data_IF_986688430191
#
_entry.id   IF_986688430191
#
_cell.length_a   1.000
_cell.length_b   1.000
_cell.length_c   1.000
_cell.angle_alpha   90.00
_cell.angle_beta   90.00
_cell.angle_gamma   90.00
#
_symmetry.space_group_name_H-M   'P 1'
#
loop_
_entity.id
_entity.type
_entity.pdbx_description
1 polymer ?
#
# COMPACT_ATOMS: atom_id res chain seq x y z
N UNK A 1 -14.47 15.45 15.94
CA UNK A 1 -13.11 15.20 16.09
C UNK A 1 -12.55 16.68 15.68
N UNK A 2 -12.82 17.01 14.22
CA UNK A 2 -11.84 18.38 13.95
C UNK A 2 -12.44 19.42 15.05
N UNK A 3 -13.19 19.92 15.67
CA UNK A 3 -12.82 20.63 17.01
C UNK A 3 -11.84 20.42 18.54
N UNK A 4 -11.52 19.01 18.43
CA UNK A 4 -9.74 19.23 18.91
C UNK A 4 -8.44 19.35 18.88
N UNK A 5 -8.35 19.02 17.65
CA UNK A 5 -7.64 19.19 16.81
C UNK A 5 -7.47 20.57 16.37
N UNK A 6 -7.92 21.67 15.93
CA UNK A 6 -8.24 22.73 16.32
C UNK A 6 -7.68 23.24 17.64
N UNK A 7 -8.35 22.93 18.77
CA UNK A 7 -7.71 23.44 19.77
C UNK A 7 -6.19 22.84 20.46
N UNK A 8 -5.55 22.28 19.67
CA UNK A 8 -4.38 21.22 19.81
C UNK A 8 -3.59 22.16 18.62
N UNK A 9 -3.96 22.70 17.81
CA UNK A 9 -3.34 23.78 17.15
C UNK A 9 -2.84 25.01 17.66
N UNK A 10 -4.23 25.58 18.75
CA UNK A 10 -3.84 26.28 19.03
C UNK A 10 -2.84 26.29 20.96
N UNK A 11 -3.16 25.30 21.52
CA UNK A 11 -2.16 24.92 22.43
C UNK A 11 -0.71 25.12 21.87
N UNK A 12 -0.24 24.41 20.75
CA UNK A 12 0.84 24.39 20.03
C UNK A 12 0.98 25.59 20.08
N UNK A 13 0.26 26.42 19.52
CA UNK A 13 1.07 28.06 18.94
C UNK A 13 1.34 28.85 20.52
N UNK A 14 0.76 28.45 21.12
CA UNK A 14 0.23 29.06 22.68
C UNK A 14 1.61 28.55 23.31
N UNK A 15 2.20 27.07 23.39
CA UNK A 15 3.05 26.82 23.95
C UNK A 15 4.39 27.63 23.28
N UNK A 16 4.33 27.20 22.08
CA UNK A 16 5.43 28.06 21.42
C UNK A 16 5.45 29.70 21.60
N UNK A 17 4.70 30.64 21.83
CA UNK A 17 4.98 31.71 22.60
C UNK A 17 5.52 32.04 23.94
N UNK A 18 4.86 30.89 24.53
CA UNK A 18 5.27 30.97 25.98
C UNK A 18 7.00 30.31 25.92
N UNK A 19 7.38 29.46 25.07
CA UNK A 19 9.32 29.50 25.41
C UNK A 19 9.58 30.75 24.28
N UNK A 20 9.17 31.06 23.85
CA UNK A 20 9.99 32.83 23.12
C UNK A 20 9.51 33.54 24.14
N UNK A 21 8.24 34.22 25.21
CA UNK A 21 8.48 34.98 25.67
C UNK A 21 8.38 35.14 27.06
N UNK A 22 8.88 33.53 27.73
CA UNK A 22 8.71 33.29 29.26
C UNK A 22 7.24 33.43 29.55
N UNK A 23 7.03 33.23 31.03
CA UNK A 23 5.87 32.47 31.80
C UNK A 23 4.76 33.90 32.18
N UNK A 24 5.57 35.18 31.57
CA UNK A 24 4.29 36.45 32.19
C UNK A 24 3.62 36.39 31.16
N UNK A 25 3.17 36.08 30.43
CA UNK A 25 2.30 35.71 29.34
C UNK A 25 1.39 35.47 29.26
N UNK A 26 1.08 34.23 30.53
CA UNK A 26 -0.05 33.09 30.05
C UNK A 26 -1.37 34.13 30.31
N UNK A 27 -1.73 35.31 31.16
CA UNK A 27 -2.67 35.69 30.56
C UNK A 27 -3.52 36.08 29.07
N UNK A 28 -1.96 36.65 28.84
CA UNK A 28 -2.65 36.72 27.32
C UNK A 28 -2.58 35.84 26.49
N UNK A 29 -2.04 34.15 26.72
CA UNK A 29 -2.30 33.01 26.06
C UNK A 29 -4.29 32.97 26.36
N UNK A 30 -4.21 33.18 27.37
CA UNK A 30 -5.62 32.58 27.51
C UNK A 30 -6.90 33.40 26.83
N UNK A 31 -6.29 34.67 26.70
CA UNK A 31 -7.38 36.12 25.82
C UNK A 31 -6.84 35.33 24.44
N UNK A 32 -5.93 35.11 24.12
CA UNK A 32 -5.71 34.63 22.50
C UNK A 32 -5.91 33.18 22.07
N UNK A 33 -6.05 32.06 22.86
CA UNK A 33 -7.19 31.24 23.45
C UNK A 33 -8.86 31.38 22.24
N UNK A 34 -9.36 32.41 23.43
CA UNK A 34 -10.72 33.00 23.69
C UNK A 34 -11.22 33.44 22.18
N UNK A 35 -9.90 33.90 21.81
CA UNK A 35 -10.07 35.29 20.40
C UNK A 35 -10.00 34.53 19.10
N UNK A 36 -9.14 33.46 19.59
CA UNK A 36 -9.35 32.59 18.42
C UNK A 36 -10.23 31.91 17.91
N UNK A 37 -11.01 31.57 18.44
CA UNK A 37 -12.39 30.65 18.46
C UNK A 37 -14.04 31.25 18.83
N UNK A 38 -14.57 31.46 18.12
CA UNK A 38 -16.03 31.54 18.95
C UNK A 38 -16.62 30.42 19.87
N UNK A 39 -16.03 29.08 19.20
CA UNK A 39 -16.50 28.36 20.35
C UNK A 39 -15.70 27.71 21.82
N UNK A 40 -16.06 27.68 23.03
CA UNK A 40 -16.06 27.88 24.08
C UNK A 40 -15.34 26.50 24.56
N UNK A 41 -15.58 25.15 24.01
CA UNK A 41 -15.65 24.11 23.78
C UNK A 41 -13.81 23.79 23.29
N UNK A 42 -13.34 24.49 22.54
CA UNK A 42 -11.95 24.82 21.92
C UNK A 42 -11.44 25.22 22.53
N UNK A 43 -11.34 26.41 23.02
CA UNK A 43 -10.24 27.17 23.57
C UNK A 43 -10.30 26.54 25.47
N UNK A 44 -11.40 26.51 25.77
CA UNK A 44 -11.23 25.34 27.00
C UNK A 44 -10.58 24.66 26.87
N UNK A 45 -10.47 23.84 26.04
CA UNK A 45 -9.69 22.56 25.82
C UNK A 45 -8.11 22.94 25.66
N UNK A 46 -7.81 23.61 25.22
CA UNK A 46 -6.49 24.50 24.81
C UNK A 46 -5.99 25.22 25.71
N UNK A 47 -6.52 25.76 26.61
CA UNK A 47 -6.19 26.01 27.71
C UNK A 47 -5.65 25.07 28.83
N UNK A 48 -6.57 24.23 28.83
CA UNK A 48 -6.48 22.77 29.65
C UNK A 48 -5.16 22.17 29.29
N UNK A 49 -5.02 21.36 28.04
CA UNK A 49 -3.62 21.68 27.65
C UNK A 49 -2.30 22.09 27.69
N UNK A 50 -2.40 23.50 27.48
CA UNK A 50 -1.09 24.66 27.85
C UNK A 50 -0.73 24.36 29.21
N UNK A 51 -1.99 24.63 30.53
CA UNK A 51 -1.72 24.72 31.65
C UNK A 51 -0.80 23.16 32.11
N UNK A 52 -1.39 22.42 31.76
CA UNK A 52 -1.21 20.82 31.90
C UNK A 52 0.00 20.58 31.37
N UNK A 53 0.66 21.14 30.34
CA UNK A 53 2.09 21.15 29.97
C UNK A 53 2.75 21.88 30.46
N UNK A 54 2.51 23.00 30.80
CA UNK A 54 3.19 24.21 31.72
C UNK A 54 3.27 23.62 33.42
N UNK A 55 2.99 22.91 33.93
CA UNK A 55 2.41 22.76 35.07
C UNK A 55 4.00 21.41 35.04
N UNK A 56 4.01 20.24 34.12
CA UNK A 56 4.87 19.32 34.18
C UNK A 56 6.00 19.35 33.29
N UNK A 57 6.30 20.95 32.88
CA UNK A 57 7.37 20.83 31.97
C UNK A 57 8.75 19.93 32.29
N UNK A 58 9.09 20.45 33.17
CA UNK A 58 10.49 19.69 33.57
C UNK A 58 10.34 18.03 33.34
N UNK A 59 9.31 17.94 33.97
CA UNK A 59 9.17 16.05 33.72
C UNK A 59 8.98 15.74 32.67
N UNK A 60 7.91 16.52 31.83
CA UNK A 60 8.39 16.01 30.34
C UNK A 60 9.23 16.18 29.39
N UNK A 61 10.30 17.09 29.86
CA UNK A 61 11.47 17.34 29.27
C UNK A 61 12.61 16.59 29.76
N UNK A 62 12.34 15.44 31.33
CA UNK A 62 12.97 14.69 31.52
C UNK A 62 12.91 13.74 30.44
N UNK A 63 11.47 13.16 30.69
CA UNK A 63 11.22 11.70 30.28
C UNK A 63 11.17 11.98 28.08
N UNK A 64 11.24 13.21 27.86
CA UNK A 64 11.68 13.43 26.36
C UNK A 64 13.43 13.35 26.28
N UNK A 65 14.36 13.68 27.23
CA UNK A 65 15.61 13.62 27.38
C UNK A 65 16.10 12.30 27.29
N UNK A 66 15.23 11.28 28.16
CA UNK A 66 15.60 9.99 28.50
C UNK A 66 16.00 8.92 27.34
N UNK A 67 15.01 9.28 26.22
CA UNK A 67 14.61 8.31 25.43
C UNK A 67 15.13 8.75 23.77
N UNK A 68 15.86 10.29 23.97
CA UNK A 68 16.33 10.41 22.80
C UNK A 68 18.10 10.31 22.79
N UNK A 69 18.53 9.31 22.11
CA UNK A 69 20.09 8.94 22.13
C UNK A 69 20.72 10.16 21.24
N UNK A 70 21.64 10.69 21.56
CA UNK A 70 22.89 11.86 21.53
C UNK A 70 21.92 13.06 20.70
N UNK A 71 20.57 13.41 21.43
CA UNK A 71 20.78 14.84 20.86
C UNK A 71 19.69 15.81 22.09
N UNK A 72 20.71 16.28 22.84
CA UNK A 72 20.74 17.36 23.34
C UNK A 72 18.81 18.49 23.42
N UNK A 73 17.79 18.16 24.08
CA UNK A 73 16.65 18.64 23.76
C UNK A 73 16.60 20.47 23.53
N UNK A 74 17.60 21.27 23.51
CA UNK A 74 17.71 22.47 23.50
C UNK A 74 18.52 22.53 22.01
N UNK A 75 18.64 21.75 21.64
CA UNK A 75 19.56 21.27 19.94
C UNK A 75 17.79 21.18 19.27
N UNK A 76 16.85 21.10 19.60
CA UNK A 76 15.33 20.47 18.61
C UNK A 76 14.82 21.96 18.38
N UNK A 77 13.89 21.91 17.21
CA UNK A 77 13.75 22.69 16.63
C UNK A 77 12.37 23.18 17.96
N UNK A 78 11.96 24.51 18.14
CA UNK A 78 11.41 24.65 18.59
C UNK A 78 9.31 24.65 18.54
N UNK A 79 9.13 24.44 17.45
CA UNK A 79 7.85 23.29 17.45
C UNK A 79 7.69 22.15 17.58
N UNK A 80 9.14 21.49 16.94
CA UNK A 80 9.15 19.92 17.45
C UNK A 80 9.15 19.54 18.95
N UNK A 81 10.19 20.43 19.77
CA UNK A 81 9.81 20.11 21.40
C UNK A 81 8.43 20.52 21.77
N UNK A 82 7.93 21.29 21.60
CA UNK A 82 6.40 21.90 22.12
C UNK A 82 5.35 20.68 21.09
N UNK A 83 5.35 19.95 20.23
CA UNK A 83 4.38 19.24 20.04
C UNK A 83 4.90 17.41 20.53
N UNK A 84 6.43 17.53 20.84
CA UNK A 84 6.69 16.41 21.48
C UNK A 84 5.92 16.58 23.09
N UNK A 85 6.28 17.36 23.73
CA UNK A 85 5.65 18.27 25.42
C UNK A 85 3.85 18.02 25.49
N UNK A 86 3.53 18.82 24.16
CA UNK A 86 1.92 18.48 23.96
C UNK A 86 1.53 16.68 24.07
N UNK A 87 2.25 16.05 23.48
CA UNK A 87 2.23 15.05 22.43
C UNK A 87 2.58 13.89 24.23
N UNK A 88 3.19 14.02 24.81
CA UNK A 88 3.83 13.07 26.04
C UNK A 88 2.67 13.45 27.75
N UNK A 89 2.61 14.97 26.95
CA UNK A 89 1.28 15.82 28.25
C UNK A 89 0.20 14.62 28.07
N UNK A 90 -0.48 14.25 27.02
CA UNK A 90 -1.68 13.95 26.85
C UNK A 90 -1.94 12.21 26.91
N UNK A 91 -0.59 11.63 26.34
CA UNK A 91 -0.32 10.46 26.85
C UNK A 91 -0.41 9.85 28.08
N UNK A 92 0.46 10.84 29.09
CA UNK A 92 0.93 10.39 29.87
C UNK A 92 0.07 11.02 31.27
N UNK A 93 -0.62 11.79 30.92
CA UNK A 93 -1.54 12.45 32.46
C UNK A 93 -3.02 13.30 31.94
N UNK A 94 -3.97 12.01 30.30
CA UNK A 94 -5.01 12.67 30.07
C UNK A 94 -5.63 11.34 30.06
N UNK A 95 -6.30 10.52 30.71
CA UNK A 95 -7.22 9.47 30.86
C UNK A 95 -8.46 9.83 29.92
N UNK A 96 -9.01 10.74 29.71
CA UNK A 96 -9.88 10.94 28.66
C UNK A 96 -9.73 11.19 27.02
N UNK A 97 -8.01 11.24 26.92
CA UNK A 97 -7.65 10.99 25.17
C UNK A 97 -6.85 9.90 25.32
N UNK A 98 -7.30 8.53 24.44
CA UNK A 98 -6.69 7.29 23.94
C UNK A 98 -5.48 7.84 23.50
N UNK A 99 -4.41 6.79 23.74
CA UNK A 99 -3.11 7.37 23.55
C UNK A 99 -2.57 7.56 22.46
N UNK A 100 -3.53 6.21 21.45
CA UNK A 100 -3.32 6.40 19.87
C UNK A 100 -3.78 7.82 19.40
N UNK A 101 -5.00 8.42 20.13
CA UNK A 101 -4.99 9.65 19.46
C UNK A 101 -4.25 10.76 19.32
N UNK A 102 -3.43 10.54 20.80
CA UNK A 102 -2.36 11.93 21.09
C UNK A 102 -1.10 11.48 20.45
N UNK A 103 -0.52 10.63 19.90
CA UNK A 103 0.09 9.97 19.24
C UNK A 103 -0.13 10.65 17.75
N UNK A 104 -1.37 10.47 16.37
CA UNK A 104 -1.82 10.80 15.57
C UNK A 104 -1.97 11.95 15.54
N UNK A 105 -2.40 12.64 16.85
CA UNK A 105 -2.79 14.45 16.54
C UNK A 105 -1.12 15.02 16.44
N UNK A 106 -0.84 14.25 17.35
CA UNK A 106 1.22 14.94 17.08
C UNK A 106 1.78 14.68 16.29
N UNK A 107 1.97 13.19 15.48
CA UNK A 107 2.18 13.15 14.19
C UNK A 107 1.31 14.60 13.03
N UNK A 108 0.25 14.56 12.92
CA UNK A 108 -0.04 15.87 12.07
C UNK A 108 0.05 17.20 12.37
N UNK A 109 0.30 17.65 13.41
CA UNK A 109 0.83 18.92 13.67
C UNK A 109 2.11 18.72 13.52
N UNK A 110 3.36 17.73 13.17
CA UNK A 110 4.27 17.49 13.30
C UNK A 110 4.36 18.04 11.09
N UNK A 111 3.64 17.09 10.40
CA UNK A 111 3.32 17.33 8.98
C UNK A 111 2.86 18.81 8.84
N UNK A 112 2.19 19.41 9.75
CA UNK A 112 1.52 20.75 9.64
C UNK A 112 2.42 21.83 9.79
N UNK A 113 2.93 21.92 10.80
CA UNK A 113 4.09 23.28 11.49
C UNK A 113 5.48 23.05 10.92
N UNK A 114 5.85 22.01 11.16
CA UNK A 114 7.63 21.17 10.72
C UNK A 114 7.74 20.86 9.78
N UNK A 115 9.34 20.23 9.62
CA UNK A 115 10.10 19.83 9.05
C UNK A 115 8.74 18.35 7.88
N UNK A 116 9.45 18.07 6.70
CA UNK A 116 9.22 16.92 6.00
C UNK A 116 9.19 15.27 6.86
N UNK A 117 9.93 15.62 7.73
CA UNK A 117 10.56 14.15 8.60
C UNK A 117 10.45 14.45 9.84
N UNK A 118 9.94 15.51 10.22
CA UNK A 118 9.16 15.77 12.00
C UNK A 118 7.94 14.79 12.47
N UNK A 119 7.43 14.59 11.29
CA UNK A 119 6.61 13.30 11.64
C UNK A 119 6.75 11.96 12.26
N UNK A 120 7.97 11.18 11.36
CA UNK A 120 8.71 10.12 11.92
C UNK A 120 9.29 10.41 12.81
N UNK A 121 9.76 11.41 13.12
CA UNK A 121 10.70 11.83 14.55
C UNK A 121 9.46 11.93 15.51
N UNK A 122 8.63 12.44 15.75
CA UNK A 122 7.73 12.77 16.56
C UNK A 122 7.19 11.41 16.89
N UNK A 123 6.90 10.39 16.26
CA UNK A 123 6.28 9.49 16.02
C UNK A 123 7.10 8.13 17.19
N UNK A 124 8.56 8.03 16.51
CA UNK A 124 9.06 7.46 17.49
C UNK A 124 9.67 7.95 18.66
N UNK A 125 9.90 8.84 18.97
CA UNK A 125 9.90 9.47 20.64
C UNK A 125 8.37 9.21 21.39
N UNK A 126 7.20 9.78 20.76
CA UNK A 126 6.46 9.08 21.68
C UNK A 126 6.21 7.65 21.83
N UNK A 127 6.50 7.02 20.83
CA UNK A 127 6.05 5.81 20.58
C UNK A 127 7.30 5.21 22.06
N UNK A 128 8.13 5.43 22.22
CA UNK A 128 9.39 5.06 23.00
C UNK A 128 9.02 5.49 24.38
N UNK A 129 8.38 6.84 24.72
CA UNK A 129 7.99 7.57 26.30
C UNK A 129 6.53 6.49 26.48
N UNK A 130 5.82 6.55 25.70
CA UNK A 130 4.58 5.87 25.67
C UNK A 130 5.14 4.03 26.40
N UNK A 131 6.01 3.45 25.87
CA UNK A 131 6.84 2.36 25.96
C UNK A 131 7.54 2.16 27.31
N UNK A 132 7.85 3.04 27.56
CA UNK A 132 8.61 3.80 29.22
C UNK A 132 7.59 4.09 29.97
N UNK A 133 7.36 4.87 30.30
CA UNK A 133 6.06 5.34 31.14
C UNK A 133 4.25 5.73 30.80
N UNK A 134 4.24 4.89 29.89
CA UNK A 134 2.53 4.34 29.67
C UNK A 134 2.25 3.27 30.70
N UNK A 135 1.30 3.01 30.57
CA UNK A 135 0.48 1.45 30.60
C UNK A 135 0.97 0.46 29.84
N UNK A 136 1.88 0.15 29.45
CA UNK A 136 2.23 -1.09 28.18
C UNK A 136 1.74 -0.08 26.57
N UNK A 137 2.58 -1.20 26.12
CA UNK A 137 2.47 -1.11 24.36
C UNK A 137 1.39 -0.49 23.92
N UNK A 138 1.63 0.39 23.38
CA UNK A 138 0.37 1.18 22.44
C UNK A 138 0.55 0.07 20.86
N UNK A 139 -0.46 -0.54 21.34
CA UNK A 139 -0.78 -1.54 20.06
C UNK A 139 -1.00 -0.22 18.96
N UNK A 140 0.35 -0.59 18.19
CA UNK A 140 0.60 0.22 16.64
C UNK A 140 1.16 1.36 16.73
N UNK A 141 2.60 1.09 16.33
CA UNK A 141 3.42 1.79 15.88
C UNK A 141 4.80 1.02 15.83
N UNK A 142 4.95 0.28 14.91
CA UNK A 142 6.21 -0.42 14.30
C UNK A 142 7.95 0.63 14.25
N UNK A 143 8.66 -0.32 15.63
CA UNK A 143 9.95 -0.20 15.66
C UNK A 143 10.64 -0.73 16.57
N UNK A 144 10.92 -1.49 16.92
CA UNK A 144 12.53 -2.73 17.68
C UNK A 144 12.15 -2.77 19.28
N UNK A 145 11.42 -3.89 19.52
CA UNK A 145 11.64 -5.10 20.49
C UNK A 145 10.88 -6.30 19.98
N UNK A 146 11.29 -6.69 18.69
CA UNK A 146 10.46 -7.98 19.22
C UNK A 146 11.74 -9.31 19.68
N UNK A 147 11.59 -9.55 20.19
CA UNK A 147 12.01 -10.76 21.21
C UNK A 147 11.11 -10.59 22.20
N UNK A 148 10.27 -11.36 22.22
CA UNK A 148 8.94 -11.81 23.39
C UNK A 148 7.79 -10.82 23.23
N UNK A 149 6.84 -11.92 22.53
CA UNK A 149 5.42 -12.11 22.86
C UNK A 149 4.47 -10.96 22.67
N UNK A 150 4.08 -10.91 21.32
CA UNK A 150 2.90 -10.48 20.77
C UNK A 150 2.60 -11.55 20.05
N UNK A 151 1.91 -12.32 20.12
CA UNK A 151 0.87 -13.44 19.11
C UNK A 151 0.95 -13.24 17.97
N UNK A 152 2.26 -13.55 17.22
CA UNK A 152 2.91 -13.23 15.59
C UNK A 152 1.10 -13.86 15.02
N UNK A 153 0.65 -12.94 14.19
CA UNK A 153 -0.50 -13.09 12.88
C UNK A 153 0.16 -14.49 12.51
N UNK A 154 -0.71 -15.25 12.92
CA UNK A 154 -0.34 -16.57 11.83
C UNK A 154 -1.18 -16.43 10.50
N UNK A 155 -0.31 -16.35 9.62
CA UNK A 155 -0.68 -16.48 8.12
C UNK A 155 -1.06 -17.54 7.93
N UNK A 156 -0.66 -18.58 8.74
CA UNK A 156 -1.20 -20.02 8.07
C UNK A 156 -0.35 -20.58 6.71
N UNK A 157 -1.30 -21.06 5.90
CA UNK A 157 -0.65 -21.41 4.60
C UNK A 157 -1.28 -20.34 3.24
N UNK A 158 -0.46 -20.13 3.00
CA UNK A 158 -0.71 -18.37 1.70
C UNK A 158 -0.79 -18.51 0.41
N UNK A 159 -1.63 -18.42 -0.99
CA UNK A 159 -1.69 -17.98 -1.83
C UNK A 159 -1.36 -16.68 -2.10
N UNK A 160 -0.36 -15.75 -2.71
CA UNK A 160 0.04 -14.53 -2.61
C UNK A 160 -0.54 -14.11 -3.94
N UNK A 161 -0.56 -15.18 -5.14
CA UNK A 161 -1.25 -14.75 -6.65
C UNK A 161 -2.75 -15.46 -7.23
N UNK A 162 -3.22 -14.35 -6.84
CA UNK A 162 -4.62 -14.40 -7.54
C UNK A 162 -5.17 -13.73 -8.06
N UNK A 163 -5.85 -13.92 -9.03
CA UNK A 163 -6.63 -13.14 -9.61
C UNK A 163 -8.42 -13.33 -9.67
N UNK A 164 -8.98 -11.67 -10.12
CA UNK A 164 -10.49 -12.25 -10.10
C UNK A 164 -11.16 -11.16 -11.67
N UNK A 165 -12.24 -11.43 -11.07
CA UNK A 165 -13.12 -10.97 -12.66
C UNK A 165 -12.56 -9.14 -12.82
N UNK A 166 -12.20 -8.88 -11.81
CA UNK A 166 -12.10 -6.93 -11.93
C UNK A 166 -10.62 -7.09 -13.06
N UNK A 167 -9.82 -7.88 -13.20
CA UNK A 167 -8.76 -7.99 -13.95
C UNK A 167 -8.85 -9.01 -15.14
N UNK A 168 -8.61 -10.06 -15.23
CA UNK A 168 -9.09 -11.39 -16.09
C UNK A 168 -8.63 -12.33 -15.47
N UNK A 169 -9.13 -12.82 -14.67
CA UNK A 169 -9.68 -13.49 -14.00
C UNK A 169 -11.62 -13.61 -14.30
N UNK A 170 -11.54 -15.35 -13.76
CA UNK A 170 -13.36 -15.55 -14.03
C UNK A 170 -13.83 -15.15 -12.84
N UNK A 171 -13.60 -15.63 -11.41
CA UNK A 171 -14.12 -15.46 -10.27
C UNK A 171 -14.26 -14.19 -9.69
N UNK A 172 -15.92 -13.84 -9.08
CA UNK A 172 -15.38 -12.73 -8.23
C UNK A 172 -14.90 -12.49 -7.06
N UNK A 173 -14.71 -11.37 -6.25
CA UNK A 173 -13.26 -11.60 -5.01
C UNK A 173 -14.23 -12.47 -4.25
N UNK A 174 -15.53 -12.45 -3.62
CA UNK A 174 -16.37 -12.67 -3.29
C UNK A 174 -16.39 -14.06 -3.29
N UNK A 175 -16.44 -14.73 -4.68
CA UNK A 175 -16.29 -16.25 -4.62
C UNK A 175 -14.91 -17.16 -4.20
N UNK A 176 -14.04 -15.92 -5.29
CA UNK A 176 -12.69 -16.50 -4.50
C UNK A 176 -11.97 -16.35 -3.08
N UNK A 177 -12.83 -15.64 -2.14
CA UNK A 177 -12.56 -15.67 -1.02
C UNK A 177 -13.52 -16.99 -0.32
N UNK A 178 -14.17 -17.00 -0.84
CA UNK A 178 -15.10 -18.82 -0.64
C UNK A 178 -14.51 -19.73 -0.53
N UNK A 179 -13.96 -20.09 -1.66
CA UNK A 179 -13.32 -20.94 -2.30
C UNK A 179 -11.65 -21.22 -1.37
N UNK A 180 -10.72 -20.27 -1.63
CA UNK A 180 -9.94 -20.02 -0.51
C UNK A 180 -10.21 -20.84 0.73
N UNK A 181 -11.14 -20.23 1.37
CA UNK A 181 -11.39 -20.87 2.89
C UNK A 181 -12.52 -22.49 2.49
N UNK A 182 -12.93 -22.71 1.83
CA UNK A 182 -13.60 -24.30 1.49
C UNK A 182 -12.21 -25.06 1.22
N UNK A 183 -10.65 -24.63 0.71
CA UNK A 183 -9.55 -24.94 0.22
C UNK A 183 -8.32 -24.87 2.04
N UNK A 184 -8.97 -24.19 2.88
CA UNK A 184 -8.34 -24.43 4.18
C UNK A 184 -7.29 -23.50 4.01
N UNK A 185 -7.44 -22.67 2.88
CA UNK A 185 -6.11 -21.86 2.87
C UNK A 185 -6.50 -20.67 3.95
N UNK A 186 -5.69 -20.12 4.49
CA UNK A 186 -5.51 -18.93 5.81
C UNK A 186 -5.39 -17.63 5.46
N UNK A 187 -4.40 -17.37 4.31
CA UNK A 187 -4.07 -16.10 3.87
C UNK A 187 -4.12 -16.21 2.33
N UNK A 188 -4.53 -15.24 1.59
CA UNK A 188 -4.67 -15.01 0.05
C UNK A 188 -4.37 -13.41 0.01
N UNK A 189 -3.47 -13.14 -1.31
CA UNK A 189 -3.85 -11.35 -1.70
C UNK A 189 -4.17 -11.74 -3.20
N UNK A 190 -5.21 -10.65 -3.26
CA UNK A 190 -5.63 -10.25 -4.42
C UNK A 190 -4.90 -9.35 -5.00
N UNK A 191 -4.09 -10.16 -6.72
CA UNK A 191 -3.06 -9.37 -7.22
C UNK A 191 -3.49 -8.97 -8.73
N UNK A 192 -5.17 -8.33 -8.52
CA UNK A 192 -5.26 -8.24 -10.27
C UNK A 192 -4.77 -7.29 -10.70
N UNK A 193 -4.88 -7.59 -12.35
CA UNK A 193 -3.82 -7.06 -13.39
C UNK A 193 -3.99 -5.40 -13.15
N UNK A 194 -3.12 -4.15 -12.59
CA UNK A 194 -3.17 -2.67 -13.06
C UNK A 194 -4.70 -2.00 -12.23
N UNK A 195 -5.04 -3.11 -11.42
CA UNK A 195 -6.64 -2.44 -10.82
C UNK A 195 -6.50 -3.26 -8.74
N UNK A 196 -6.95 -2.16 -8.33
CA UNK A 196 -7.20 -2.63 -6.76
C UNK A 196 -8.69 -2.59 -6.19
N UNK A 197 -9.46 -2.86 -7.11
CA UNK A 197 -11.17 -2.69 -6.96
C UNK A 197 -11.78 -3.69 -6.52
N UNK A 198 -11.39 -5.29 -7.09
CA UNK A 198 -11.30 -6.59 -6.12
C UNK A 198 -10.70 -6.54 -5.22
N UNK A 199 -9.67 -5.56 -4.59
CA UNK A 199 -9.18 -6.08 -3.09
C UNK A 199 -10.50 -5.26 -2.16
N UNK A 200 -10.89 -4.51 -2.41
CA UNK A 200 -11.91 -3.79 -1.88
C UNK A 200 -13.14 -4.38 -1.07
N UNK A 201 -13.13 -5.28 -2.51
CA UNK A 201 -14.62 -5.98 -2.33
C UNK A 201 -14.23 -7.48 -1.20
N UNK A 202 -13.13 -8.05 -1.88
CA UNK A 202 -12.26 -9.13 -0.81
C UNK A 202 -12.27 -8.96 0.36
N UNK A 203 -11.71 -8.17 0.92
CA UNK A 203 -11.49 -7.22 2.49
C UNK A 203 -12.56 -7.04 3.42
N UNK A 204 -13.54 -6.42 2.15
CA UNK A 204 -15.08 -6.26 2.92
C UNK A 204 -15.83 -7.96 3.70
N UNK A 205 -15.53 -8.38 2.37
CA UNK A 205 -16.23 -9.88 2.35
C UNK A 205 -15.77 -10.50 3.21
N UNK A 206 -14.16 -10.86 3.38
CA UNK A 206 -13.23 -11.57 4.13
C UNK A 206 -13.96 -11.08 5.98
N UNK A 207 -14.17 -10.19 5.91
CA UNK A 207 -13.88 -9.48 7.19
C UNK A 207 -15.21 -10.14 8.52
N UNK A 208 -14.32 -11.01 9.55
CA UNK A 208 -15.19 -11.84 10.07
C UNK A 208 -14.90 -13.55 10.09
N UNK A 209 -14.33 -13.48 8.87
CA UNK A 209 -14.50 -15.22 8.08
C UNK A 209 -12.85 -15.38 8.45
N UNK A 210 -12.24 -16.41 8.53
CA UNK A 210 -11.26 -17.30 9.30
C UNK A 210 -10.15 -17.28 8.28
N UNK A 211 -10.02 -16.32 6.97
CA UNK A 211 -9.04 -15.72 6.19
C UNK A 211 -8.38 -14.87 6.28
N UNK A 212 -7.07 -14.42 6.06
CA UNK A 212 -6.55 -13.29 5.74
C UNK A 212 -6.41 -12.50 4.33
N UNK A 213 -6.56 -11.51 3.93
CA UNK A 213 -6.84 -11.10 2.88
C UNK A 213 -5.71 -9.91 2.87
N UNK A 214 -4.71 -10.05 2.01
CA UNK A 214 -3.51 -8.92 1.71
C UNK A 214 -4.22 -8.46 0.45
N UNK A 215 -3.92 -6.86 0.57
CA UNK A 215 -4.09 -5.97 -0.42
C UNK A 215 -2.94 -6.33 -1.71
N UNK A 216 -3.23 -6.27 -2.70
CA UNK A 216 -2.14 -6.65 -3.87
C UNK A 216 -2.72 -5.65 -5.08
N UNK A 217 -1.26 -6.02 -5.71
CA UNK A 217 -1.90 -5.73 -7.17
C UNK A 217 -0.56 -6.32 -7.98
N UNK A 218 -1.11 -6.69 -9.05
CA UNK A 218 -0.04 -7.12 -10.39
C UNK A 218 0.00 -5.95 -11.22
N UNK A 219 1.44 -5.08 -11.85
CA UNK A 219 1.41 -4.09 -12.39
C UNK A 219 1.75 -4.66 -13.60
N UNK A 220 1.37 -4.57 -14.75
CA UNK A 220 1.77 -4.73 -15.91
C UNK A 220 3.07 -3.94 -16.19
N UNK A 221 3.89 -4.30 -16.82
CA UNK A 221 5.54 -3.29 -16.81
C UNK A 221 5.74 -3.40 -18.27
N UNK A 222 6.16 -3.07 -18.78
CA UNK A 222 7.06 -3.49 -20.11
C UNK A 222 8.89 -2.71 -19.90
N UNK A 223 9.61 -3.55 -20.26
CA UNK A 223 11.25 -3.74 -20.58
C UNK A 223 11.21 -4.51 -21.76
N UNK A 224 11.71 -3.93 -22.79
CA UNK A 224 12.52 -4.26 -24.11
C UNK A 224 13.36 -5.37 -24.15
N UNK A 225 12.87 -6.47 -24.65
CA UNK A 225 11.56 -6.58 -25.51
C UNK A 225 10.21 -6.92 -25.05
N UNK A 226 10.27 -7.56 -23.68
CA UNK A 226 9.32 -8.25 -23.70
C UNK A 226 8.33 -7.13 -21.90
N UNK A 227 7.34 -7.86 -21.57
CA UNK A 227 6.78 -7.46 -20.74
C UNK A 227 7.23 -7.89 -19.02
N UNK A 228 7.40 -6.90 -18.35
CA UNK A 228 7.94 -7.47 -16.77
C UNK A 228 6.91 -7.31 -16.36
N UNK A 229 6.10 -8.18 -14.92
CA UNK A 229 5.04 -7.94 -13.99
C UNK A 229 5.67 -7.74 -12.48
N UNK A 230 5.07 -6.76 -12.04
CA UNK A 230 5.72 -6.30 -10.57
C UNK A 230 4.24 -6.52 -8.99
N UNK A 231 4.45 -7.68 -8.44
CA UNK A 231 3.56 -8.15 -7.33
C UNK A 231 3.71 -6.67 -6.80
N UNK A 232 2.84 -5.90 -6.07
CA UNK A 232 2.49 -5.28 -5.01
C UNK A 232 2.09 -5.57 -3.86
N UNK A 233 2.62 -6.44 -2.79
CA UNK A 233 1.47 -6.41 -1.09
C UNK A 233 1.51 -5.69 -0.65
N UNK A 234 0.76 -5.68 0.49
CA UNK A 234 0.37 -4.42 1.79
C UNK A 234 0.28 -3.33 0.90
N UNK A 235 -0.27 -2.96 -0.44
CA UNK A 235 -0.75 -1.88 -0.54
C UNK A 235 -1.34 -0.95 0.32
N UNK A 236 -1.36 0.28 0.42
CA UNK A 236 -2.81 1.49 0.99
C UNK A 236 -3.57 1.93 0.03
N UNK A 237 -4.14 1.06 -0.23
CA UNK A 237 -5.62 1.06 -1.27
C UNK A 237 -5.86 2.45 -1.07
N UNK A 238 -5.66 3.06 -0.32
CA UNK A 238 -6.09 4.42 -0.06
C UNK A 238 -5.28 5.91 -0.67
N UNK A 239 -4.02 5.37 -1.39
CA UNK A 239 -3.04 6.26 -1.69
C UNK A 239 -3.77 7.06 -2.58
N UNK A 240 -3.59 8.53 -2.91
CA UNK A 240 -4.46 9.19 -4.22
C UNK A 240 -3.61 8.95 -5.26
N UNK A 241 -2.38 8.61 -4.86
CA UNK A 241 -1.47 8.85 -6.47
C UNK A 241 -1.13 7.47 -6.97
N UNK A 242 -0.93 6.19 -6.15
CA UNK A 242 -2.06 5.41 -6.58
C UNK A 242 -3.27 4.56 -7.41
N UNK A 243 -4.37 5.62 -6.61
CA UNK A 243 -5.61 5.43 -7.61
C UNK A 243 -5.36 6.19 -8.75
N UNK A 244 -5.07 7.33 -8.99
CA UNK A 244 -4.79 8.31 -9.94
C UNK A 244 -3.72 7.22 -11.32
N UNK A 245 -2.85 7.08 -11.01
CA UNK A 245 -2.21 5.78 -12.10
C UNK A 245 -2.88 5.16 -12.68
N UNK A 246 -3.75 4.21 -11.74
CA UNK A 246 -4.65 3.19 -12.24
C UNK A 246 -5.83 3.27 -13.17
N UNK A 247 -6.01 4.35 -12.71
CA UNK A 247 -7.84 5.60 -13.61
C UNK A 247 -7.31 5.73 -14.27
N UNK A 248 -5.71 6.59 -14.94
CA UNK A 248 -5.00 6.69 -15.79
C UNK A 248 -4.97 5.73 -16.54
N UNK A 249 -4.22 4.65 -16.75
CA UNK A 249 -3.88 3.46 -17.19
C UNK A 249 -5.33 2.81 -17.55
N UNK A 250 -6.70 2.80 -16.82
CA UNK A 250 -7.90 1.75 -17.42
C UNK A 250 -8.27 3.17 -18.78
N UNK A 251 -8.38 4.27 -18.42
CA UNK A 251 -8.11 5.56 -19.36
C UNK A 251 -7.87 5.03 -20.79
N UNK A 252 -6.31 5.11 -20.45
CA UNK A 252 -5.32 4.57 -21.68
C UNK A 252 -5.90 3.59 -22.67
N UNK A 253 -6.04 2.52 -21.66
CA UNK A 253 -6.74 0.91 -22.20
C UNK A 253 -7.83 1.75 -22.67
N UNK A 254 -8.97 2.22 -22.31
CA UNK A 254 -9.91 2.43 -23.40
C UNK A 254 -9.70 3.05 -24.03
N UNK A 255 -8.82 3.90 -24.49
CA UNK A 255 -8.43 4.39 -25.72
C UNK A 255 -7.96 4.32 -26.75
N UNK A 256 -6.72 2.86 -25.80
CA UNK A 256 -6.31 1.86 -27.05
C UNK A 256 -7.45 0.85 -27.69
N UNK A 257 -8.50 0.83 -27.47
CA UNK A 257 -9.64 -0.33 -27.80
C UNK A 257 -9.84 0.50 -29.37
N UNK A 258 -10.40 2.00 -28.55
CA UNK A 258 -10.79 2.83 -29.92
C UNK A 258 -9.96 3.18 -31.25
N UNK A 259 -8.83 3.59 -30.85
CA UNK A 259 -7.35 3.57 -31.42
C UNK A 259 -7.11 2.22 -32.73
N UNK A 260 -7.63 1.41 -31.82
CA UNK A 260 -7.26 -0.46 -32.21
C UNK A 260 -8.47 -0.58 -33.47
N UNK A 261 -9.72 -0.16 -33.23
CA UNK A 261 -10.91 -0.54 -33.94
C UNK A 261 -10.98 0.71 -35.02
N UNK A 262 -10.69 1.74 -34.82
CA UNK A 262 -10.55 2.92 -36.20
C UNK A 262 -8.97 2.65 -37.28
N UNK A 263 -7.73 1.67 -36.47
CA UNK A 263 -7.33 0.54 -37.17
C UNK A 263 -7.84 -0.13 -38.34
N UNK A 264 -8.51 -1.08 -37.24
CA UNK A 264 -9.68 -2.47 -38.11
C UNK A 264 -10.46 -1.95 -38.96
N UNK A 265 -11.19 -0.71 -39.01
CA UNK A 265 -12.00 0.07 -39.70
C UNK A 265 -11.55 0.34 -41.24
N UNK A 266 -10.37 0.98 -41.19
CA UNK A 266 -9.05 1.30 -42.64
C UNK A 266 -9.29 0.11 -43.38
N UNK A 267 -9.40 -1.36 -42.74
CA UNK A 267 -9.27 -2.18 -43.45
C UNK A 267 -10.46 -3.33 -43.55
N UNK A 268 -11.44 -2.54 -43.58
CA UNK A 268 -12.85 -2.77 -43.84
C UNK A 268 -13.57 -4.23 -42.95
N UNK A 269 -12.83 -3.55 -41.68
CA UNK A 269 -13.10 -4.50 -40.33
C UNK A 269 -14.02 -3.61 -39.40
N UNK A 270 -15.09 -3.74 -39.76
CA UNK A 270 -16.42 -2.67 -38.53
C UNK A 270 -16.44 -3.91 -37.20
N UNK A 271 -16.24 -3.29 -36.43
CA UNK A 271 -16.66 -3.79 -35.20
C UNK A 271 -16.68 -2.70 -34.13
N UNK A 272 -17.56 -3.20 -33.06
CA UNK A 272 -18.09 -1.94 -32.69
C UNK A 272 -17.10 -1.79 -31.10
N UNK A 273 -16.78 -0.20 -30.89
CA UNK A 273 -15.69 -0.77 -29.86
C UNK A 273 -16.47 -0.57 -27.91
N UNK A 274 -17.80 -0.32 -28.41
CA UNK A 274 -18.99 0.15 -27.17
C UNK A 274 -18.72 -2.37 -26.68
N UNK A 275 -19.04 -2.79 -27.55
CA UNK A 275 -19.29 -4.52 -27.52
C UNK A 275 -18.25 -5.12 -27.08
N UNK A 276 -16.66 -4.38 -27.50
CA UNK A 276 -15.35 -4.53 -26.76
C UNK A 276 -15.13 -4.53 -25.33
N UNK A 277 -16.07 -3.11 -24.61
CA UNK A 277 -15.95 -2.48 -23.80
C UNK A 277 -17.05 -3.68 -22.77
N UNK A 278 -18.01 -3.47 -23.26
CA UNK A 278 -19.02 -4.91 -22.28
C UNK A 278 -18.47 -5.67 -22.51
N UNK A 279 -17.91 -6.23 -23.14
CA UNK A 279 -17.39 -7.96 -22.68
C UNK A 279 -16.61 -8.30 -21.94
N UNK A 280 -15.61 -6.86 -21.54
CA UNK A 280 -14.62 -6.98 -20.85
C UNK A 280 -15.09 -6.36 -19.46
N UNK A 281 -16.54 -6.03 -19.57
CA UNK A 281 -16.87 -6.06 -18.06
C UNK A 281 -16.50 -5.06 -16.88
N UNK A 282 -16.77 -5.34 -15.85
CA UNK A 282 -15.60 -4.78 -14.86
C UNK A 282 -14.40 -5.15 -14.81
N UNK A 283 -13.95 -6.37 -15.84
CA UNK A 283 -12.22 -6.68 -16.20
C UNK A 283 -11.36 -5.52 -16.72
N UNK A 284 -10.28 -5.74 -17.39
CA UNK A 284 -9.75 -4.74 -18.07
C UNK A 284 -9.52 -5.15 -19.44
N UNK A 285 -10.15 -3.87 -19.91
CA UNK A 285 -9.66 -4.23 -21.61
C UNK A 285 -8.75 -4.17 -22.47
N UNK A 286 -8.52 -4.95 -23.26
CA UNK A 286 -7.22 -5.35 -24.00
C UNK A 286 -7.49 -6.30 -25.34
N UNK A 287 -6.62 -6.96 -26.16
CA UNK A 287 -6.79 -7.22 -27.64
C UNK A 287 -7.15 -9.03 -27.51
N UNK A 288 -7.29 -9.48 -26.30
CA UNK A 288 -8.11 -10.47 -26.14
C UNK A 288 -9.63 -10.42 -26.30
N UNK A 289 -9.85 -9.25 -25.99
CA UNK A 289 -11.47 -8.73 -26.34
C UNK A 289 -11.38 -8.53 -27.70
N UNK A 290 -10.74 -7.74 -28.24
CA UNK A 290 -11.02 -7.24 -29.31
C UNK A 290 -10.56 -8.39 -30.68
N UNK A 291 -9.78 -9.68 -30.02
CA UNK A 291 -9.91 -11.32 -30.69
C UNK A 291 -10.79 -11.59 -30.60
N UNK A 292 -11.60 -12.04 -29.59
CA UNK A 292 -13.05 -12.45 -29.64
C UNK A 292 -13.93 -11.63 -30.18
N UNK A 293 -13.80 -10.39 -30.36
CA UNK A 293 -15.24 -9.64 -31.38
C UNK A 293 -15.14 -10.28 -32.69
N UNK A 294 -13.35 -9.80 -33.31
CA UNK A 294 -12.77 -10.37 -34.73
C UNK A 294 -13.23 -11.86 -34.55
N UNK A 295 -13.47 -12.56 -33.88
CA UNK A 295 -13.93 -14.09 -34.00
C UNK A 295 -15.54 -14.09 -34.36
N UNK A 296 -16.39 -13.60 -32.87
CA UNK A 296 -17.59 -13.38 -32.91
C UNK A 296 -18.27 -12.88 -34.26
N UNK A 297 -18.03 -12.10 -35.16
CA UNK A 297 -18.51 -11.00 -36.26
C UNK A 297 -17.94 -11.52 -37.14
N UNK A 298 -16.97 -12.83 -37.03
CA UNK A 298 -17.03 -13.39 -38.62
C UNK A 298 -15.76 -13.32 -39.89
N UNK A 299 -14.76 -12.08 -39.01
CA UNK A 299 -13.80 -11.57 -39.69
C UNK A 299 -12.49 -12.57 -39.26
N UNK A 300 -12.46 -13.53 -38.60
CA UNK A 300 -11.91 -14.51 -38.25
C UNK A 300 -12.33 -15.67 -37.46
N UNK A 301 -11.68 -17.38 -38.23
CA UNK A 301 -12.37 -18.25 -37.41
C UNK A 301 -11.83 -18.86 -35.97
N UNK A 302 -10.51 -17.97 -35.84
CA UNK A 302 -10.19 -18.32 -34.38
C UNK A 302 -9.85 -17.22 -33.39
N UNK A 303 -9.72 -16.94 -32.36
CA UNK A 303 -8.44 -16.28 -31.45
C UNK A 303 -7.25 -15.84 -31.67
N UNK A 304 -6.73 -16.77 -32.24
CA UNK A 304 -5.10 -16.94 -32.72
C UNK A 304 -5.51 -16.86 -34.15
N UNK A 305 -6.10 -16.89 -34.70
CA UNK A 305 -6.24 -15.87 -36.36
C UNK A 305 -5.81 -14.76 -36.19
N UNK A 306 -7.44 -13.58 -35.52
CA UNK A 306 -7.23 -12.71 -35.01
C UNK A 306 -6.20 -11.65 -34.72
N UNK A 307 -5.01 -12.66 -33.92
CA UNK A 307 -3.81 -12.31 -33.26
C UNK A 307 -2.56 -12.60 -34.31
N UNK A 308 -2.76 -13.22 -35.19
CA UNK A 308 -1.56 -13.27 -36.71
C UNK A 308 -2.35 -12.12 -37.47
N UNK A 309 -3.53 -12.02 -37.89
CA UNK A 309 -3.74 -11.03 -39.19
C UNK A 309 -4.21 -9.74 -39.08
N UNK A 310 -5.22 -9.61 -37.45
CA UNK A 310 -5.28 -8.07 -37.17
C UNK A 310 -4.19 -7.65 -35.88
N UNK A 311 -4.28 -8.01 -34.88
CA UNK A 311 -3.79 -7.61 -33.24
C UNK A 311 -2.90 -7.87 -32.81
N UNK A 312 -2.26 -8.83 -33.34
CA UNK A 312 -0.44 -8.89 -32.41
C UNK A 312 0.56 -8.25 -32.70
N UNK A 313 1.82 -8.02 -32.11
CA UNK A 313 2.56 -7.22 -32.48
C UNK A 313 2.87 -6.91 -33.81
N UNK A 314 3.20 -5.80 -34.17
CA UNK A 314 3.61 -5.10 -35.75
C UNK A 314 2.47 -5.08 -36.94
N UNK A 315 1.40 -5.93 -36.33
CA UNK A 315 0.35 -6.20 -37.19
C UNK A 315 -0.76 -5.23 -37.81
N UNK A 316 -1.55 -4.99 -38.86
CA UNK A 316 -2.27 -3.60 -39.06
C UNK A 316 -3.20 -2.97 -37.88
N UNK A 317 -3.82 -3.62 -37.24
CA UNK A 317 -4.38 -2.90 -36.27
C UNK A 317 -4.12 -2.88 -34.99
N UNK A 318 -2.58 -3.06 -34.59
CA UNK A 318 -2.02 -3.02 -33.53
C UNK A 318 -1.59 -1.25 -32.95
N UNK A 319 -1.69 -1.30 -31.90
CA UNK A 319 -1.74 -0.02 -31.43
C UNK A 319 -0.70 -0.45 -29.53
N UNK A 320 0.64 0.00 -29.57
CA UNK A 320 1.15 -0.19 -28.50
C UNK A 320 0.55 0.01 -27.00
N UNK A 321 0.94 -0.79 -25.99
CA UNK A 321 0.29 -0.43 -24.96
C UNK A 321 1.12 0.63 -24.11
N UNK A 322 0.58 1.96 -23.66
CA UNK A 322 1.02 2.75 -22.98
C UNK A 322 1.06 1.89 -21.19
N UNK A 323 2.20 1.64 -21.23
CA UNK A 323 2.81 0.87 -19.98
C UNK A 323 3.63 1.39 -19.18
N UNK A 324 3.53 1.44 -17.78
CA UNK A 324 5.00 1.74 -16.96
C UNK A 324 5.97 0.81 -17.03
N UNK A 325 7.30 1.41 -16.72
CA UNK A 325 8.38 0.98 -17.21
C UNK A 325 8.47 0.30 -15.32
N UNK A 326 9.10 -1.47 -15.14
CA UNK A 326 9.66 -2.13 -14.16
C UNK A 326 9.85 -0.98 -13.04
N UNK A 327 10.61 -0.11 -13.31
CA UNK A 327 11.45 1.23 -12.16
C UNK A 327 9.86 2.13 -11.53
N UNK A 328 9.15 2.50 -12.41
CA UNK A 328 7.84 3.28 -12.31
C UNK A 328 6.85 2.44 -10.94
N UNK A 329 6.53 1.43 -11.98
CA UNK A 329 5.97 -0.09 -10.97
C UNK A 329 6.53 -0.01 -9.95
N UNK A 330 7.90 -0.30 -9.39
CA UNK A 330 8.43 -0.74 -8.09
C UNK A 330 8.37 0.69 -7.54
N UNK A 331 8.51 1.85 -7.70
CA UNK A 331 8.27 3.55 -6.99
C UNK A 331 6.72 3.49 -6.46
N UNK A 332 6.11 3.19 -7.75
CA UNK A 332 4.62 3.27 -7.11
C UNK A 332 3.62 2.47 -5.90
N UNK A 333 4.52 0.82 -6.10
CA UNK A 333 3.81 0.27 -5.05
C UNK A 333 5.10 0.64 -3.43
N UNK A 334 6.17 1.17 -3.53
CA UNK A 334 6.68 1.28 -2.34
C UNK A 334 6.15 3.33 -2.03
N UNK A 335 5.35 3.83 -2.81
CA UNK A 335 5.24 5.10 -2.22
C UNK A 335 3.97 4.91 -1.69
N UNK A 336 2.70 3.73 -2.41
CA UNK A 336 1.61 3.06 -1.51
C UNK A 336 1.80 2.65 -0.20
N UNK A 337 3.33 2.58 -0.07
CA UNK A 337 3.55 1.83 1.58
C UNK A 337 3.75 0.14 1.10
N UNK A 338 3.53 -0.25 -0.09
CA UNK A 338 3.61 -1.51 -0.33
C UNK A 338 4.93 -2.45 -0.51
N UNK A 339 4.92 -3.43 -0.62
CA UNK A 339 6.47 -4.25 -1.04
C UNK A 339 6.40 -4.95 -2.65
N UNK A 340 7.23 -4.49 -3.46
CA UNK A 340 7.67 -4.42 -4.33
C UNK A 340 8.04 -5.99 -4.84
N UNK A 341 7.43 -6.99 -5.73
CA UNK A 341 8.31 -8.52 -5.73
C UNK A 341 7.89 -8.77 -7.16
N UNK A 342 9.34 -8.94 -7.69
CA UNK A 342 8.96 -9.48 -9.32
C UNK A 342 8.12 -11.14 -9.26
N UNK A 343 6.75 -10.71 -10.46
CA UNK A 343 6.64 -11.64 -10.62
C UNK A 343 6.89 -13.02 -11.26
N UNK A 344 6.76 -14.33 -10.93
CA UNK A 344 6.90 -15.40 -12.16
C UNK A 344 8.11 -15.53 -12.98
N UNK A 345 9.61 -15.07 -12.83
CA UNK A 345 10.40 -14.72 -13.07
C UNK A 345 11.06 -15.74 -14.01
N UNK A 346 10.44 -17.27 -13.40
CA UNK A 346 11.08 -18.07 -14.25
C UNK A 346 10.07 -18.15 -16.07
N UNK A 347 8.71 -17.46 -15.82
CA UNK A 347 8.50 -17.84 -17.19
C UNK A 347 9.17 -16.46 -17.96
N UNK A 348 9.38 -15.41 -17.75
CA UNK A 348 9.62 -14.42 -18.58
C UNK A 348 11.19 -14.45 -18.58
N UNK A 349 12.07 -15.15 -17.87
CA UNK A 349 13.26 -15.68 -18.67
C UNK A 349 14.25 -14.51 -18.59
N UNK A 350 14.12 -13.49 -17.89
CA UNK A 350 14.98 -12.11 -17.88
C UNK A 350 15.95 -11.69 -16.67
N UNK A 351 16.46 -12.59 -16.22
CA UNK A 351 16.77 -12.77 -14.61
C UNK A 351 17.94 -11.80 -14.99
N UNK A 352 18.58 -11.33 -15.70
CA UNK A 352 20.11 -10.27 -16.34
C UNK A 352 19.12 -8.66 -15.81
N UNK A 353 18.19 -8.44 -15.48
CA UNK A 353 17.48 -7.36 -14.75
C UNK A 353 16.77 -7.14 -13.44
N UNK A 354 17.06 -8.44 -12.69
CA UNK A 354 16.80 -8.50 -11.92
C UNK A 354 18.10 -7.45 -10.73
N UNK A 355 18.88 -7.83 -10.90
CA UNK A 355 20.00 -6.58 -10.75
C UNK A 355 19.54 -4.72 -10.66
N UNK A 356 19.28 -4.77 -11.28
CA UNK A 356 18.43 -3.35 -11.85
C UNK A 356 17.34 -2.96 -11.06
N UNK A 357 16.72 -4.40 -11.13
CA UNK A 357 15.33 -3.74 -10.21
C UNK A 357 15.45 -3.68 -8.85
N UNK A 358 16.79 -4.37 -8.23
CA UNK A 358 17.27 -4.18 -7.18
C UNK A 358 17.37 -2.77 -6.39
N UNK A 359 18.13 -2.07 -7.54
CA UNK A 359 18.44 -0.61 -7.35
C UNK A 359 16.91 0.03 -7.24
N UNK A 360 16.10 -0.22 -8.17
CA UNK A 360 14.88 0.70 -7.82
C UNK A 360 14.38 0.19 -6.71
N UNK A 361 14.81 -0.59 -6.20
CA UNK A 361 14.31 -1.20 -4.73
C UNK A 361 13.20 -1.93 -4.73
N UNK A 362 13.42 -2.88 -5.67
CA UNK A 362 12.52 -4.46 -5.72
C UNK A 362 13.01 -5.39 -4.25
N UNK A 363 11.82 -5.76 -3.50
CA UNK A 363 11.92 -6.34 -1.80
C UNK A 363 11.39 -7.37 -1.96
N UNK A 364 11.07 -8.17 -2.86
CA UNK A 364 11.26 -9.91 -3.39
C UNK A 364 11.36 -10.36 -4.54
N UNK A 365 10.83 -11.54 -4.65
CA UNK A 365 10.83 -12.78 -5.65
C UNK A 365 10.05 -13.69 -5.71
N UNK A 366 9.05 -13.76 -6.77
CA UNK A 366 7.94 -15.35 -6.71
C UNK A 366 9.21 -16.22 -7.12
N UNK A 367 9.01 -17.47 -6.14
CA UNK A 367 10.22 -18.32 -6.08
C UNK A 367 9.29 -19.69 -6.48
N UNK A 368 8.12 -20.02 -5.74
CA UNK A 368 7.25 -20.76 -6.30
C UNK A 368 6.33 -20.34 -6.79
N UNK A 369 5.92 -21.19 -7.94
CA UNK A 369 5.14 -21.19 -8.77
C UNK A 369 4.54 -21.90 -9.97
N UNK A 370 3.52 -22.21 -10.24
CA UNK A 370 2.88 -23.85 -10.86
C UNK A 370 4.04 -24.40 -11.63
N UNK A 371 4.82 -23.64 -12.49
CA UNK A 371 5.50 -23.66 -13.77
C UNK A 371 7.22 -23.83 -13.25
N UNK A 372 7.66 -23.57 -12.06
CA UNK A 372 8.70 -23.41 -11.70
C UNK A 372 9.14 -24.70 -11.50
N UNK A 373 10.26 -25.66 -12.12
CA UNK A 373 10.70 -26.59 -11.53
C UNK A 373 11.53 -26.56 -10.55
N UNK A 374 11.66 -27.92 -9.68
CA UNK A 374 12.93 -27.72 -8.86
C UNK A 374 14.53 -26.64 -8.58
N UNK A 375 14.82 -27.09 -10.02
CA UNK A 375 15.89 -26.25 -10.62
C UNK A 375 15.45 -24.80 -10.91
N UNK A 376 14.83 -24.34 -11.04
CA UNK A 376 14.45 -23.04 -11.26
C UNK A 376 14.08 -22.44 -9.61
N UNK A 377 13.09 -22.95 -8.99
CA UNK A 377 12.88 -22.99 -7.77
C UNK A 377 14.08 -22.52 -6.97
N UNK A 378 15.66 -23.55 -6.68
CA UNK A 378 16.83 -23.26 -6.37
C UNK A 378 17.47 -22.19 -7.00
N UNK A 379 17.73 -21.99 -8.65
CA UNK A 379 18.13 -20.89 -8.75
C UNK A 379 17.58 -19.32 -8.47
N UNK A 380 15.77 -19.52 -7.69
CA UNK A 380 15.85 -18.03 -7.59
C UNK A 380 15.88 -18.00 -5.71
N UNK A 381 15.24 -19.39 -5.39
CA UNK A 381 16.23 -18.84 -3.66
C UNK A 381 17.77 -18.56 -3.64
N UNK A 382 18.42 -19.10 -4.52
CA UNK A 382 20.02 -18.38 -4.65
C UNK A 382 19.79 -16.61 -4.75
N UNK A 383 19.17 -16.31 -5.49
CA UNK A 383 19.43 -15.00 -5.93
C UNK A 383 18.17 -13.93 -4.96
N UNK A 384 17.12 -14.65 -4.47
CA UNK A 384 17.00 -14.00 -3.28
C UNK A 384 17.70 -13.82 -2.39
N UNK A 385 18.46 -14.96 -1.57
CA UNK A 385 19.42 -14.82 -0.54
C UNK A 385 20.32 -13.99 -1.45
N UNK A 386 21.01 -13.97 -2.39
CA UNK A 386 21.96 -13.11 -2.55
C UNK A 386 21.73 -11.41 -2.62
N UNK A 387 20.56 -10.66 -3.13
CA UNK A 387 20.14 -9.69 -2.69
C UNK A 387 19.27 -9.53 -1.71
N UNK A 388 19.12 -10.40 -0.89
CA UNK A 388 18.20 -10.09 0.89
C UNK A 388 16.86 -9.83 0.12
N UNK A 389 16.16 -10.69 -0.87
CA UNK A 389 14.76 -9.99 -1.31
C UNK A 389 13.76 -11.27 -0.26
N UNK A 390 13.01 -10.88 -0.47
CA UNK A 390 11.95 -11.56 0.38
C UNK A 390 11.49 -12.74 -0.61
N UNK A 391 10.77 -13.74 -0.34
CA UNK A 391 10.47 -15.15 -1.10
C UNK A 391 8.79 -15.71 -1.07
N UNK A 392 8.71 -15.51 -2.49
CA UNK A 392 6.48 -15.46 -2.27
C UNK A 392 6.75 -16.63 -3.05
N UNK A 393 5.30 -16.82 -3.18
CA UNK A 393 4.57 -17.40 -4.14
C UNK A 393 2.98 -17.16 -4.14
N UNK A 394 2.51 -17.93 -5.58
CA UNK A 394 1.32 -18.19 -5.77
C UNK A 394 0.44 -18.87 -6.58
N UNK A 395 -0.59 -19.22 -6.75
CA UNK A 395 -1.06 -20.05 -8.10
C UNK A 395 -1.10 -18.99 -9.35
N UNK A 396 -1.25 -17.88 -9.24
CA UNK A 396 -1.49 -17.11 -10.04
C UNK A 396 -2.91 -17.63 -10.88
N UNK A 397 -3.71 -17.93 -10.27
CA UNK A 397 -5.06 -18.49 -10.09
C UNK A 397 -6.02 -17.20 -11.13
N UNK A 398 -6.93 -18.25 -12.17
CA UNK A 398 -7.46 -17.45 -13.18
C UNK A 398 -8.67 -17.43 -13.45
N UNK A 399 -9.61 -18.87 -12.77
CA UNK A 399 -10.27 -19.66 -12.95
C UNK A 399 -10.49 -20.35 -13.98
N UNK A 400 -11.62 -19.96 -14.64
CA UNK A 400 -11.88 -21.45 -16.16
C UNK A 400 -11.09 -20.67 -17.68
N UNK A 401 -10.03 -19.44 -17.32
CA UNK A 401 -9.32 -19.26 -18.27
C UNK A 401 -7.64 -19.88 -17.99
N UNK A 402 -7.37 -20.51 -16.52
CA UNK A 402 -6.19 -21.18 -16.07
C UNK A 402 -6.72 -22.21 -15.60
N UNK A 403 -7.73 -23.45 -15.86
CA UNK A 403 -7.82 -24.24 -15.44
C UNK A 403 -6.87 -25.04 -14.44
N UNK A 404 -5.80 -25.48 -14.95
CA UNK A 404 -4.35 -25.99 -14.74
C UNK A 404 -3.79 -25.65 -13.54
N UNK A 405 -4.04 -24.34 -12.87
CA UNK A 405 -3.92 -23.59 -12.07
C UNK A 405 -5.00 -22.89 -11.16
N UNK A 406 -5.54 -24.28 -10.00
CA UNK A 406 -6.55 -23.61 -8.97
C UNK A 406 -5.55 -22.83 -7.96
N UNK A 407 -6.61 -22.50 -7.22
CA UNK A 407 -6.49 -21.57 -6.11
C UNK A 407 -5.87 -22.52 -4.92
N UNK A 408 -4.49 -22.20 -4.45
CA UNK A 408 -3.70 -23.39 -3.54
C UNK A 408 -2.99 -24.36 -4.32
N UNK A 409 -3.13 -23.93 -5.49
CA UNK A 409 -2.04 -24.88 -6.51
C UNK A 409 -0.34 -25.16 -6.13
N UNK A 410 -0.08 -23.45 -5.54
CA UNK A 410 0.70 -23.32 -5.14
C UNK A 410 0.90 -22.24 -3.79
N UNK A 411 1.41 -22.93 -2.35
CA UNK A 411 1.00 -21.95 -0.83
C UNK A 411 2.32 -22.29 -0.58
N UNK A 412 2.44 -20.99 0.25
CA UNK A 412 3.73 -20.62 1.27
C UNK A 412 3.39 -20.86 2.59
N UNK A 413 4.30 -20.96 3.50
CA UNK A 413 4.16 -20.88 4.85
C UNK A 413 3.93 -19.45 5.29
N UNK A 414 3.12 -19.18 6.25
CA UNK A 414 2.86 -17.80 6.49
C UNK A 414 4.27 -16.98 7.12
N UNK A 415 5.62 -18.21 7.54
CA UNK A 415 6.55 -17.38 8.24
C UNK A 415 7.01 -16.51 6.82
N UNK A 416 6.83 -16.77 5.78
CA UNK A 416 7.44 -16.39 4.17
C UNK A 416 6.50 -14.46 3.98
N UNK A 417 5.37 -14.87 4.55
CA UNK A 417 4.43 -13.61 4.43
C UNK A 417 4.79 -12.96 5.58
N UNK A 418 4.82 -13.55 6.64
CA UNK A 418 5.64 -12.90 7.83
C UNK A 418 6.90 -11.51 7.34
N UNK A 419 7.91 -12.49 6.91
CA UNK A 419 9.24 -11.84 6.32
C UNK A 419 9.01 -10.92 4.98
N UNK A 420 8.04 -11.05 4.13
CA UNK A 420 7.51 -10.08 3.44
C UNK A 420 6.70 -8.69 4.13
N UNK A 421 5.97 -8.92 4.73
CA UNK A 421 5.43 -8.21 5.66
C UNK A 421 6.42 -6.82 6.24
N UNK A 422 7.80 -7.56 6.60
CA UNK A 422 9.29 -6.77 7.41
C UNK A 422 9.49 -6.07 6.63
N UNK A 423 9.14 -6.49 5.59
CA UNK A 423 9.92 -5.37 3.76
C UNK A 423 9.21 -4.27 3.42
N UNK A 424 7.83 -4.03 4.18
CA UNK A 424 7.19 -2.68 3.63
C UNK A 424 7.97 -1.42 4.74
N UNK A 425 7.52 -0.37 3.53
CA UNK A 425 8.31 0.95 4.14
C UNK A 425 8.33 1.42 6.36
N UNK A 426 9.02 2.04 6.14
CA UNK A 426 8.76 2.11 7.60
C UNK A 426 8.49 3.74 8.02
#
# INVERSE_FOLDING_TARGET
>A
MRNRTIARELALQSLYQLDLRGDEIINEINTFCKNSTEKEDIYQFAIALVNGCRSRIKEIDEKISSVTEHWELRRMAIIDKNILRLGVYELLYRNDIPPKVSINEAIELAKKFSTKNSGTFVNGILDKIYTQFGNGKLKDSRYTSILQNVAEIDYGNADLHVHTNYSDGTMAPEEVVDEAIRLGVSTIAITDHDTIDGVTIAYGYGKGKNIHIIPGIEFSSYLSPSEIHILGYFIDVNNNFLQKVIKQSREDRINRIYAMVEKLRKLQVDINPQEILTLAGKGSPGRMHVAEMLWKHGYCDSIVESFSKYIGDNKPGYVPKKTLTPQQAIELIRDAGGVPVLAHPGLTQRDNVIEDLVKYGLKGIEVYYPSHTPQTVEKYLKIAKKHNLAVTGGSDFHGERKIDSPIAKVMVPGDLVRKLRQKCPT
#
